data_IF_436336027686
#
_entry.id   IF_436336027686
#
_cell.length_a   1.000
_cell.length_b   1.000
_cell.length_c   1.000
_cell.angle_alpha   90.00
_cell.angle_beta   90.00
_cell.angle_gamma   90.00
#
_symmetry.space_group_name_H-M   'P 1'
#
loop_
_entity.id
_entity.type
_entity.pdbx_description
1 polymer ?
#
# COMPACT_ATOMS: atom_id res chain seq x y z
N UNK A 1 22.86 -14.85 -41.92
CA UNK A 1 21.51 -14.25 -43.09
C UNK A 1 20.44 -15.05 -42.07
N UNK A 2 20.66 -14.00 -40.78
CA UNK A 2 19.92 -14.67 -39.92
C UNK A 2 17.80 -14.07 -40.21
N UNK A 3 17.25 -15.64 -40.59
CA UNK A 3 16.00 -15.40 -39.98
C UNK A 3 15.79 -15.36 -38.99
N UNK A 4 14.98 -13.85 -38.31
CA UNK A 4 14.32 -13.92 -37.82
C UNK A 4 12.73 -14.23 -38.10
N UNK A 5 12.46 -15.61 -37.29
CA UNK A 5 11.36 -16.07 -37.55
C UNK A 5 9.94 -15.29 -36.88
N UNK A 6 9.67 -14.57 -38.39
CA UNK A 6 8.27 -13.81 -37.63
C UNK A 6 6.95 -14.55 -37.09
N UNK A 7 7.11 -15.27 -35.96
CA UNK A 7 5.70 -16.03 -35.47
C UNK A 7 4.67 -15.49 -35.61
N UNK A 8 4.14 -14.66 -36.23
CA UNK A 8 2.73 -14.12 -36.60
C UNK A 8 1.60 -15.44 -36.83
N UNK A 9 1.17 -15.78 -36.10
CA UNK A 9 -0.27 -16.89 -36.48
C UNK A 9 -0.84 -15.77 -37.56
N UNK A 10 -0.23 -16.91 -38.74
CA UNK A 10 -1.23 -16.53 -40.22
C UNK A 10 -2.44 -15.87 -40.26
N UNK A 11 -3.20 -14.83 -40.71
CA UNK A 11 -4.28 -14.63 -40.81
C UNK A 11 -5.54 -14.12 -39.40
N UNK A 12 -4.68 -12.76 -38.80
CA UNK A 12 -5.41 -12.33 -37.93
C UNK A 12 -5.67 -10.60 -38.70
N UNK A 13 -7.36 -10.49 -38.03
CA UNK A 13 -7.80 -9.08 -38.61
C UNK A 13 -6.57 -8.17 -37.81
N UNK A 14 -7.13 -6.91 -38.70
CA UNK A 14 -6.31 -5.40 -38.09
C UNK A 14 -7.16 -5.95 -36.61
N UNK A 15 -8.24 -5.99 -36.01
CA UNK A 15 -9.02 -5.93 -34.67
C UNK A 15 -8.45 -6.63 -34.02
N UNK A 16 -8.38 -8.41 -34.29
CA UNK A 16 -7.82 -8.82 -33.42
C UNK A 16 -6.17 -8.61 -33.35
N UNK A 17 -5.86 -8.10 -34.07
CA UNK A 17 -3.93 -7.42 -33.83
C UNK A 17 -4.49 -6.35 -33.00
N UNK A 18 -5.11 -5.37 -32.63
CA UNK A 18 -5.20 -4.87 -31.83
C UNK A 18 -5.70 -5.26 -30.52
N UNK A 19 -7.07 -6.14 -30.88
CA UNK A 19 -7.36 -6.72 -29.35
C UNK A 19 -6.09 -7.44 -28.68
N UNK A 20 -5.33 -8.13 -29.59
CA UNK A 20 -4.00 -8.65 -28.78
C UNK A 20 -3.10 -7.94 -28.34
N UNK A 21 -2.35 -6.63 -29.17
CA UNK A 21 -1.42 -5.67 -28.52
C UNK A 21 -2.54 -4.71 -27.16
N UNK A 22 -3.79 -4.65 -26.89
CA UNK A 22 -4.24 -3.94 -25.82
C UNK A 22 -4.69 -4.86 -24.70
N UNK A 23 -4.76 -6.33 -24.62
CA UNK A 23 -5.06 -7.30 -24.11
C UNK A 23 -3.36 -7.31 -23.61
N UNK A 24 -2.66 -7.65 -24.24
CA UNK A 24 -1.21 -7.73 -23.41
C UNK A 24 -0.71 -7.17 -22.21
N UNK A 25 -0.05 -7.40 -21.38
CA UNK A 25 0.42 -7.25 -20.08
C UNK A 25 1.00 -5.96 -20.45
N UNK A 26 1.28 -4.86 -19.73
CA UNK A 26 2.04 -3.77 -20.19
C UNK A 26 3.61 -4.34 -19.95
N UNK A 27 4.83 -3.70 -20.84
CA UNK A 27 5.88 -3.83 -21.04
C UNK A 27 6.52 -3.65 -19.30
N UNK A 28 7.36 -4.23 -18.88
CA UNK A 28 8.20 -3.38 -17.80
C UNK A 28 8.63 -2.01 -18.18
N UNK A 29 9.13 -1.89 -19.42
CA UNK A 29 9.58 -0.26 -19.36
C UNK A 29 8.23 0.72 -19.39
N UNK A 30 7.24 0.42 -19.87
CA UNK A 30 6.25 0.37 -19.68
C UNK A 30 5.56 1.29 -18.49
N UNK A 31 5.79 0.06 -17.24
CA UNK A 31 5.13 0.01 -16.43
C UNK A 31 6.08 0.72 -15.68
N UNK A 32 7.66 0.73 -15.62
CA UNK A 32 8.47 1.79 -14.95
C UNK A 32 8.48 3.50 -15.31
N UNK A 33 7.73 3.73 -16.64
CA UNK A 33 7.62 5.17 -17.06
C UNK A 33 6.52 5.44 -16.26
N UNK A 34 5.38 4.44 -16.52
CA UNK A 34 4.17 5.18 -15.86
C UNK A 34 4.41 5.54 -14.04
N UNK A 35 5.03 4.93 -13.52
CA UNK A 35 5.46 4.69 -12.24
C UNK A 35 6.35 6.12 -11.65
N UNK A 36 7.20 6.50 -12.34
CA UNK A 36 8.16 7.36 -12.69
C UNK A 36 7.24 8.29 -12.83
N UNK A 37 6.13 8.22 -13.93
CA UNK A 37 5.29 10.14 -14.13
C UNK A 37 4.24 10.21 -12.79
N UNK A 38 4.05 9.14 -12.13
CA UNK A 38 3.04 9.25 -10.59
C UNK A 38 4.03 9.70 -10.07
N UNK A 39 5.16 9.24 -9.75
CA UNK A 39 5.85 9.86 -8.75
C UNK A 39 6.43 11.51 -8.87
N UNK A 40 7.08 11.73 -9.96
CA UNK A 40 6.73 12.99 -10.35
C UNK A 40 6.18 14.04 -10.44
N UNK A 41 4.55 13.87 -10.54
CA UNK A 41 3.60 14.29 -10.13
C UNK A 41 3.45 14.56 -8.69
N UNK A 42 3.69 13.51 -7.97
CA UNK A 42 2.88 13.60 -6.34
C UNK A 42 4.52 14.45 -5.97
N UNK A 43 5.76 15.17 -6.22
CA UNK A 43 6.36 15.33 -5.79
C UNK A 43 6.62 16.90 -6.45
N UNK A 44 5.38 17.03 -7.20
CA UNK A 44 4.99 18.38 -7.40
C UNK A 44 4.13 18.80 -6.75
N UNK A 45 3.61 18.20 -5.54
CA UNK A 45 2.38 18.69 -4.99
C UNK A 45 2.69 19.86 -3.72
N UNK A 46 2.14 20.71 -3.55
CA UNK A 46 2.03 21.32 -2.83
C UNK A 46 2.28 20.90 -1.10
N UNK A 47 2.45 20.84 0.31
CA UNK A 47 3.00 20.72 1.52
C UNK A 47 1.79 20.46 1.62
N UNK A 48 0.81 21.73 1.36
CA UNK A 48 -0.99 21.38 2.17
C UNK A 48 -1.34 20.27 1.52
N UNK A 49 -1.48 20.19 -0.08
CA UNK A 49 -2.17 18.91 -0.69
C UNK A 49 -1.64 17.90 0.39
N UNK A 50 -0.42 17.41 -0.11
CA UNK A 50 0.16 16.35 0.77
C UNK A 50 -0.39 15.98 2.40
N UNK A 51 -0.07 17.42 3.21
CA UNK A 51 -0.37 17.35 4.70
C UNK A 51 -1.71 16.92 4.61
N UNK A 52 -2.58 17.37 4.54
CA UNK A 52 -4.50 17.22 4.18
C UNK A 52 -4.65 15.34 3.71
N UNK A 53 -3.86 14.87 2.87
CA UNK A 53 -4.04 13.51 1.65
C UNK A 53 -3.44 12.64 2.88
N UNK A 54 -2.21 12.78 3.57
CA UNK A 54 -1.42 12.15 4.45
C UNK A 54 -2.43 11.89 5.83
N UNK A 55 -3.11 13.38 6.28
CA UNK A 55 -3.82 13.00 7.53
C UNK A 55 -5.04 12.03 7.49
N UNK A 56 -5.58 12.42 6.39
CA UNK A 56 -6.97 11.26 5.97
C UNK A 56 -6.42 10.14 5.79
N UNK A 57 -5.36 9.75 4.94
CA UNK A 57 -5.03 8.34 4.73
C UNK A 57 -4.50 7.70 6.34
N UNK A 58 -3.74 8.39 6.98
CA UNK A 58 -3.47 7.90 8.40
C UNK A 58 -5.07 8.05 9.63
N UNK A 59 -5.85 8.70 9.63
CA UNK A 59 -7.42 8.67 9.81
C UNK A 59 -7.91 7.40 9.19
N UNK A 60 -7.51 7.04 8.23
CA UNK A 60 -7.97 5.90 7.43
C UNK A 60 -7.41 4.50 7.77
N UNK A 61 -6.05 4.99 7.99
CA UNK A 61 -5.91 3.18 8.33
C UNK A 61 -6.02 2.64 9.90
N UNK A 62 -6.75 3.86 10.27
CA UNK A 62 -7.97 3.00 11.75
C UNK A 62 -8.73 2.09 11.78
N UNK A 63 -9.02 1.66 10.11
CA UNK A 63 -9.61 0.69 9.71
C UNK A 63 -9.07 -0.38 9.80
N UNK A 64 -7.80 -0.57 9.18
CA UNK A 64 -7.20 -1.63 9.72
C UNK A 64 -7.34 -2.30 10.81
N UNK A 65 -6.74 -1.50 11.90
CA UNK A 65 -6.89 -1.84 13.51
C UNK A 65 -8.08 -2.53 13.85
N UNK A 66 -9.49 -1.34 13.29
CA UNK A 66 -10.85 -1.45 13.60
C UNK A 66 -11.53 -3.03 13.34
N UNK A 67 -11.15 -2.97 11.82
CA UNK A 67 -11.55 -4.58 11.29
C UNK A 67 -11.02 -5.36 11.69
N UNK A 68 -9.85 -5.99 12.20
CA UNK A 68 -8.68 -7.03 12.78
C UNK A 68 -9.18 -6.98 14.04
N UNK A 69 -9.26 -6.17 15.02
CA UNK A 69 -9.87 -5.88 16.69
C UNK A 69 -11.31 -6.19 16.60
N UNK A 70 -12.42 -6.11 15.47
CA UNK A 70 -13.29 -6.64 15.87
C UNK A 70 -13.36 -8.03 15.28
N UNK A 71 -12.79 -8.45 13.93
CA UNK A 71 -12.81 -9.75 14.11
C UNK A 71 -12.19 -10.46 14.56
N UNK A 72 -11.21 -9.88 15.60
CA UNK A 72 -10.82 -10.74 16.52
C UNK A 72 -11.35 -11.37 17.43
N UNK A 73 -12.03 -9.95 18.66
CA UNK A 73 -13.23 -10.30 19.60
C UNK A 73 -14.63 -11.23 18.56
N UNK A 74 -14.33 -11.04 18.15
CA UNK A 74 -16.21 -11.70 18.06
C UNK A 74 -15.40 -13.50 17.22
N UNK A 75 -14.20 -13.85 16.93
CA UNK A 75 -13.54 -15.10 16.47
C UNK A 75 -13.38 -15.32 17.76
N UNK A 76 -12.96 -14.79 18.87
CA UNK A 76 -12.32 -15.20 20.41
C UNK A 76 -12.63 -16.50 20.72
N UNK A 77 -11.67 -17.69 20.83
CA UNK A 77 -11.97 -19.42 21.25
C UNK A 77 -12.08 -20.12 19.81
N UNK A 78 -12.18 -19.23 18.66
CA UNK A 78 -12.06 -20.27 16.91
C UNK A 78 -10.72 -21.06 16.87
N UNK A 79 -10.49 -21.98 16.67
CA UNK A 79 -9.05 -22.30 15.80
C UNK A 79 -9.08 -21.62 14.68
N UNK A 80 -8.19 -21.03 14.59
CA UNK A 80 -7.79 -20.24 13.25
C UNK A 80 -8.42 -18.81 12.92
N UNK A 81 -8.96 -18.25 14.42
CA UNK A 81 -9.27 -16.97 13.97
C UNK A 81 -8.28 -16.08 13.84
N UNK A 82 -6.57 -16.29 13.98
CA UNK A 82 -5.74 -15.19 13.38
C UNK A 82 -6.10 -15.24 12.43
N UNK A 83 -5.88 -16.30 11.41
CA UNK A 83 -6.46 -16.97 9.80
C UNK A 83 -7.15 -15.45 9.29
N UNK A 84 -8.32 -15.67 9.69
CA UNK A 84 -9.51 -15.11 9.24
C UNK A 84 -9.53 -13.62 9.82
N UNK A 85 -9.15 -13.09 11.02
CA UNK A 85 -8.35 -11.76 11.65
C UNK A 85 -8.24 -11.04 10.99
N UNK A 86 -6.99 -11.59 9.95
CA UNK A 86 -5.51 -10.94 9.52
C UNK A 86 -6.94 -10.66 8.56
N UNK A 87 -7.36 -10.60 7.62
CA UNK A 87 -8.45 -10.23 6.43
C UNK A 87 -8.84 -8.66 6.76
N UNK A 88 -8.96 -8.33 8.35
CA UNK A 88 -9.56 -7.22 8.87
C UNK A 88 -8.11 -5.92 8.13
N UNK A 89 -6.98 -6.58 8.13
CA UNK A 89 -5.95 -5.78 8.15
C UNK A 89 -6.00 -4.76 6.80
N UNK A 90 -6.71 -5.52 5.71
CA UNK A 90 -6.80 -4.89 4.44
C UNK A 90 -7.66 -3.87 4.26
N UNK A 91 -8.44 -3.70 5.07
CA UNK A 91 -9.62 -2.39 5.05
C UNK A 91 -8.92 -1.50 4.99
N UNK A 92 -8.20 -0.90 5.78
CA UNK A 92 -7.60 0.34 5.74
C UNK A 92 -7.00 0.43 4.36
N UNK A 93 -5.81 -0.41 3.93
CA UNK A 93 -5.64 -0.53 2.70
C UNK A 93 -6.05 -0.43 1.77
N UNK A 94 -7.11 -0.73 1.43
CA UNK A 94 -8.38 -0.89 0.33
C UNK A 94 -9.00 0.58 0.39
N UNK A 95 -9.56 1.27 1.40
CA UNK A 95 -10.01 1.98 1.48
C UNK A 95 -9.13 3.54 1.21
N UNK A 96 -7.58 3.45 1.55
CA UNK A 96 -6.49 4.45 1.23
C UNK A 96 -6.11 4.52 0.02
N UNK A 97 -6.17 3.49 -0.78
CA UNK A 97 -5.03 3.34 -2.27
C UNK A 97 -6.86 3.74 -3.21
N UNK A 98 -8.11 3.79 -2.94
CA UNK A 98 -9.09 2.95 -3.52
C UNK A 98 -9.71 4.95 -3.48
N UNK A 99 -9.43 5.36 -2.44
CA UNK A 99 -9.58 7.07 -2.51
C UNK A 99 -8.28 7.61 -2.76
N UNK A 100 -7.48 7.32 -3.08
CA UNK A 100 -6.08 7.78 -3.66
C UNK A 100 -5.21 8.41 -2.59
N UNK A 101 -5.68 8.50 -1.55
CA UNK A 101 -5.09 9.07 -0.24
C UNK A 101 -3.42 8.83 -0.31
N UNK A 102 -2.71 9.77 1.07
CA UNK A 102 -1.19 9.90 0.70
C UNK A 102 -0.65 8.47 1.58
N UNK A 103 -0.48 7.52 1.52
CA UNK A 103 0.38 6.34 2.19
C UNK A 103 1.95 6.73 2.73
N UNK A 104 2.58 6.84 3.20
CA UNK A 104 3.85 6.97 3.14
C UNK A 104 4.76 5.73 2.65
N UNK A 105 4.35 4.25 3.02
CA UNK A 105 4.57 2.95 2.87
C UNK A 105 4.69 3.38 0.94
N UNK A 106 3.58 3.34 0.30
CA UNK A 106 2.98 3.40 -1.05
C UNK A 106 3.81 4.33 -2.03
N UNK A 107 4.17 4.94 -1.31
CA UNK A 107 4.69 6.26 -1.96
C UNK A 107 6.33 6.12 -1.99
N UNK A 108 7.23 5.01 -1.29
CA UNK A 108 8.35 4.84 -0.98
C UNK A 108 9.09 4.52 -2.95
N UNK A 109 8.65 3.71 -2.94
CA UNK A 109 9.51 3.50 -4.89
C UNK A 109 8.91 5.22 -5.79
N UNK A 110 7.41 5.13 -6.00
CA UNK A 110 7.21 5.56 -6.72
C UNK A 110 7.54 7.15 -7.18
N UNK A 111 7.97 7.68 -5.64
CA UNK A 111 8.72 8.53 -5.39
C UNK A 111 10.44 8.87 -5.77
N UNK A 112 10.99 7.67 -5.62
CA UNK A 112 11.99 7.65 -6.10
C UNK A 112 12.81 7.04 -7.30
N UNK A 113 11.69 6.70 -8.31
CA UNK A 113 11.71 6.48 -9.11
C UNK A 113 12.48 7.94 -10.25
N UNK A 114 11.74 9.00 -9.80
CA UNK A 114 11.87 10.26 -10.45
C UNK A 114 13.24 10.34 -10.32
N UNK A 115 13.67 10.31 -9.06
CA UNK A 115 15.07 11.07 -7.98
C UNK A 115 16.07 10.34 -8.79
N UNK A 116 15.74 8.59 -8.86
CA UNK A 116 17.07 7.74 -9.65
C UNK A 116 17.08 8.71 -10.91
N UNK A 117 16.26 8.69 -11.63
CA UNK A 117 16.52 9.20 -13.13
C UNK A 117 17.01 10.67 -13.22
N UNK A 118 17.01 11.41 -12.14
CA UNK A 118 17.98 12.56 -12.30
C UNK A 118 18.19 13.09 -10.51
N UNK A 119 19.68 12.32 -10.64
CA UNK A 119 19.79 12.92 -8.94
C UNK A 119 20.70 13.85 -9.28
N UNK A 120 19.78 14.71 -8.39
CA UNK A 120 20.30 16.08 -8.49
C UNK A 120 19.86 16.66 -7.05
N UNK A 121 20.80 17.78 -6.30
CA UNK A 121 20.31 18.24 -4.81
C UNK A 121 18.96 18.64 -4.68
N UNK A 122 18.19 19.36 -5.78
CA UNK A 122 17.10 19.64 -5.69
C UNK A 122 15.67 18.80 -5.60
N UNK A 123 15.94 17.38 -6.10
CA UNK A 123 15.41 16.36 -6.42
C UNK A 123 15.26 15.49 -4.81
N UNK A 124 16.50 15.09 -4.52
CA UNK A 124 16.74 14.84 -3.14
C UNK A 124 15.88 15.64 -2.02
N UNK A 125 16.29 17.13 -2.22
CA UNK A 125 14.84 17.56 -1.28
C UNK A 125 13.67 17.87 -1.58
N UNK A 126 12.85 17.38 -2.62
CA UNK A 126 11.60 17.30 -2.96
C UNK A 126 11.27 16.08 -2.13
N UNK A 127 11.88 15.03 -2.37
CA UNK A 127 11.92 13.62 -1.83
C UNK A 127 11.76 13.87 -0.62
N UNK A 128 12.89 14.65 0.27
CA UNK A 128 12.53 14.37 2.02
C UNK A 128 11.31 15.10 2.30
N UNK A 129 11.39 16.18 1.30
CA UNK A 129 9.71 16.75 1.37
C UNK A 129 8.60 16.08 1.75
N UNK A 130 8.75 15.29 0.44
CA UNK A 130 7.73 14.33 0.58
C UNK A 130 7.31 13.76 1.69
N UNK A 131 7.92 13.10 1.52
CA UNK A 131 8.55 11.86 2.87
C UNK A 131 8.17 12.33 4.45
N UNK A 132 8.89 13.51 4.98
CA UNK A 132 8.90 14.47 5.99
C UNK A 132 7.37 14.59 5.96
N UNK A 133 6.71 15.03 4.72
CA UNK A 133 5.20 15.77 5.36
C UNK A 133 4.13 14.73 5.18
N UNK A 134 4.16 13.75 4.66
CA UNK A 134 3.68 12.01 4.65
C UNK A 134 3.67 11.27 5.55
N UNK A 135 4.87 11.29 6.13
CA UNK A 135 5.06 10.52 7.58
C UNK A 135 4.40 11.07 8.65
N UNK A 136 4.62 12.13 8.76
CA UNK A 136 4.13 12.68 9.73
C UNK A 136 2.86 12.82 9.43
N UNK A 137 2.12 13.28 8.43
CA UNK A 137 0.64 13.83 8.30
C UNK A 137 0.14 12.08 9.07
N UNK A 138 0.44 11.02 8.51
CA UNK A 138 -0.31 10.05 8.50
C UNK A 138 0.41 9.06 10.38
N UNK A 139 1.33 9.54 10.59
CA UNK A 139 1.16 9.86 12.02
C UNK A 139 0.66 10.62 12.91
N UNK A 140 0.31 11.43 12.55
CA UNK A 140 -0.93 12.60 13.18
C UNK A 140 -2.19 11.79 13.05
N UNK A 141 -2.40 11.42 11.97
CA UNK A 141 -3.88 10.77 11.74
C UNK A 141 -3.83 9.21 12.45
N UNK A 142 -3.22 8.59 12.21
CA UNK A 142 -3.22 7.14 13.35
C UNK A 142 -3.21 7.55 14.75
N UNK A 143 -2.34 8.83 15.63
CA UNK A 143 -2.28 9.18 16.51
C UNK A 143 -3.66 9.48 17.12
N UNK A 144 -4.44 10.10 16.22
CA UNK A 144 -5.61 10.95 16.43
C UNK A 144 -6.97 9.30 16.26
N UNK A 145 -6.56 8.80 15.58
CA UNK A 145 -7.64 7.47 16.09
C UNK A 145 -7.03 6.51 17.39
N UNK A 146 -6.00 6.43 17.53
CA UNK A 146 -5.76 6.05 18.95
C UNK A 146 -6.36 6.66 20.18
N UNK A 147 -6.27 7.44 20.13
CA UNK A 147 -6.80 8.62 21.04
C UNK A 147 -8.30 8.59 21.44
N UNK A 148 -8.89 8.93 20.11
CA UNK A 148 -10.35 8.67 20.30
C UNK A 148 -10.53 7.01 20.61
N UNK A 149 -10.20 6.60 20.51
CA UNK A 149 -9.96 4.68 20.36
C UNK A 149 -10.30 4.68 22.18
N UNK A 150 -9.39 4.84 22.36
CA UNK A 150 -9.04 5.32 23.96
C UNK A 150 -9.53 5.95 24.92
N UNK A 151 -10.63 6.61 24.26
CA UNK A 151 -11.40 7.96 24.86
C UNK A 151 -12.77 8.11 25.05
N UNK A 152 -13.33 7.62 23.76
CA UNK A 152 -14.48 7.39 23.20
C UNK A 152 -15.11 5.94 23.36
N UNK A 153 -16.29 5.86 23.91
CA UNK A 153 -16.97 5.13 24.39
C UNK A 153 -17.84 4.50 23.01
N UNK A 154 -16.51 3.92 21.76
CA UNK A 154 -17.06 3.49 20.55
C UNK A 154 -17.14 1.63 20.83
N UNK A 155 -16.84 1.25 21.62
CA UNK A 155 -17.06 0.05 21.78
C UNK A 155 -16.87 -0.65 22.66
N UNK A 156 -16.89 -2.11 23.23
CA UNK A 156 -17.37 -3.03 23.88
C UNK A 156 -16.41 -3.22 24.60
N UNK A 157 -16.16 -3.85 25.31
CA UNK A 157 -14.69 -4.04 26.36
C UNK A 157 -13.73 -5.22 25.93
N UNK A 158 -14.56 -6.08 25.32
CA UNK A 158 -13.77 -7.47 24.93
C UNK A 158 -13.23 -6.85 23.60
N UNK A 159 -13.62 -5.90 22.65
CA UNK A 159 -13.20 -5.40 21.51
C UNK A 159 -11.44 -4.40 21.64
N UNK A 160 -12.07 -3.60 23.10
CA UNK A 160 -10.69 -2.92 23.69
C UNK A 160 -9.75 -3.21 23.92
N UNK A 161 -9.59 -4.89 24.50
CA UNK A 161 -8.84 -5.79 24.86
C UNK A 161 -7.99 -6.19 23.64
N UNK A 162 -9.08 -6.91 23.06
CA UNK A 162 -8.67 -7.10 21.35
C UNK A 162 -7.73 -6.24 20.48
N UNK A 163 -8.01 -4.97 20.78
CA UNK A 163 -7.10 -3.66 20.40
C UNK A 163 -5.89 -3.69 21.21
N UNK A 164 -5.54 -3.84 21.95
CA UNK A 164 -4.48 -3.30 22.88
C UNK A 164 -3.73 -5.01 22.86
N UNK A 165 -4.11 -6.11 22.98
CA UNK A 165 -3.64 -6.99 22.82
C UNK A 165 -2.40 -7.21 21.42
N UNK A 166 -3.34 -6.84 20.07
CA UNK A 166 -2.40 -6.48 18.46
C UNK A 166 -1.47 -5.75 18.88
N UNK A 167 -1.26 -4.50 19.68
CA UNK A 167 -0.98 -3.19 19.92
C UNK A 167 0.35 -3.88 20.60
N UNK A 168 0.30 -4.42 21.87
CA UNK A 168 1.52 -5.63 22.60
C UNK A 168 1.91 -6.16 22.16
N UNK A 169 1.24 -7.09 21.20
CA UNK A 169 2.11 -8.45 20.36
C UNK A 169 3.34 -7.92 18.93
N UNK A 170 3.05 -6.52 19.05
CA UNK A 170 3.63 -5.76 17.84
C UNK A 170 4.91 -5.26 19.00
N UNK A 171 5.03 -5.15 20.05
CA UNK A 171 5.60 -4.47 21.20
C UNK A 171 6.64 -5.79 21.84
N UNK A 172 6.37 -6.48 21.41
CA UNK A 172 7.40 -7.85 21.96
C UNK A 172 8.43 -8.11 20.76
N UNK A 173 8.48 -7.73 19.75
CA UNK A 173 9.81 -7.78 18.90
C UNK A 173 10.42 -6.86 19.31
N UNK A 174 11.95 -7.60 18.86
CA UNK A 174 13.19 -6.82 19.33
C UNK A 174 13.39 -5.86 18.26
N UNK A 175 14.34 -5.06 18.17
CA UNK A 175 14.98 -3.59 17.06
C UNK A 175 14.82 -4.11 15.45
N UNK A 176 16.11 -5.68 15.84
CA UNK A 176 16.15 -6.08 14.52
C UNK A 176 15.14 -7.24 13.89
N UNK A 177 14.13 -7.56 14.81
CA UNK A 177 12.83 -8.14 14.41
C UNK A 177 12.12 -6.96 13.60
N UNK A 178 11.92 -5.83 14.10
CA UNK A 178 11.42 -4.75 13.87
C UNK A 178 11.79 -4.39 12.65
N UNK A 179 12.55 -4.19 12.50
CA UNK A 179 13.75 -3.75 11.26
C UNK A 179 13.52 -4.57 10.06
N UNK A 180 13.58 -6.28 10.19
CA UNK A 180 13.35 -7.26 9.25
C UNK A 180 11.72 -7.39 8.25
N UNK A 181 11.12 -7.09 9.35
CA UNK A 181 9.66 -7.02 9.07
C UNK A 181 9.60 -6.31 8.57
N UNK A 182 10.18 -4.61 8.79
CA UNK A 182 9.95 -3.48 7.68
C UNK A 182 10.46 -3.59 6.48
N UNK A 183 11.36 -4.52 6.71
CA UNK A 183 12.47 -4.66 5.29
C UNK A 183 11.50 -5.68 4.01
N UNK A 184 10.57 -6.85 5.07
CA UNK A 184 10.19 -7.48 3.96
C UNK A 184 8.66 -6.48 3.75
N UNK A 185 7.98 -6.16 4.72
CA UNK A 185 6.93 -5.19 4.51
C UNK A 185 7.26 -4.46 3.26
N UNK A 186 8.09 -3.56 3.37
CA UNK A 186 8.32 -2.42 2.41
C UNK A 186 8.45 -2.98 0.77
N UNK A 187 9.18 -4.24 1.00
CA UNK A 187 9.21 -5.51 -0.32
C UNK A 187 7.89 -5.88 -0.92
N UNK A 188 6.96 -6.08 -0.16
CA UNK A 188 5.42 -6.25 -0.49
C UNK A 188 5.14 -5.59 -1.00
N UNK A 189 4.68 -3.93 -0.62
CA UNK A 189 3.87 -2.84 -0.36
C UNK A 189 4.92 -2.59 -1.56
N UNK A 190 5.76 -2.33 -1.86
CA UNK A 190 6.47 -2.16 -3.68
C UNK A 190 5.79 -2.87 -4.69
N UNK A 191 5.89 -4.24 -4.56
CA UNK A 191 5.81 -5.37 -5.32
C UNK A 191 3.91 -5.08 -5.55
N UNK A 192 3.24 -4.93 -4.71
CA UNK A 192 1.90 -4.54 -4.96
C UNK A 192 1.90 -3.22 -5.60
N UNK A 193 2.65 -2.19 -5.37
CA UNK A 193 2.41 -1.26 -6.54
C UNK A 193 2.57 -1.37 -7.71
N UNK A 194 3.60 -2.55 -7.94
CA UNK A 194 3.85 -2.33 -9.44
C UNK A 194 2.89 -3.68 -10.29
N UNK A 195 2.36 -4.54 -8.91
CA UNK A 195 1.34 -5.24 -9.60
C UNK A 195 0.05 -4.56 -10.22
N UNK A 196 -0.42 -3.31 -8.94
CA UNK A 196 -1.56 -2.46 -9.67
C UNK A 196 -1.12 -1.95 -10.67
N UNK A 197 -0.24 -1.47 -10.92
CA UNK A 197 0.56 -0.68 -12.18
C UNK A 197 -0.11 -1.38 -13.17
N UNK A 198 0.29 -2.76 -13.20
CA UNK A 198 0.21 -4.28 -14.18
C UNK A 198 -1.10 -4.71 -14.95
N UNK A 199 -2.28 -4.71 -13.69
CA UNK A 199 -3.04 -5.33 -13.60
C UNK A 199 -4.61 -4.65 -12.82
N UNK A 200 -5.01 -3.06 -13.27
CA UNK A 200 -5.70 -2.37 -12.39
C UNK A 200 -6.98 -3.05 -12.85
N UNK A 201 -7.34 -4.07 -13.70
CA UNK A 201 -8.76 -4.33 -12.89
C UNK A 201 -8.35 -5.63 -11.78
N UNK A 202 -7.44 -5.60 -11.24
CA UNK A 202 -7.45 -6.65 -10.24
C UNK A 202 -6.80 -5.80 -9.18
N UNK A 203 -6.96 -5.19 -9.03
CA UNK A 203 -6.53 -3.80 -7.86
C UNK A 203 -6.60 -4.24 -6.39
N UNK A 204 -7.99 -4.49 -6.23
CA UNK A 204 -9.11 -4.81 -4.90
C UNK A 204 -8.31 -6.27 -4.67
N UNK A 205 -8.22 -6.92 -5.55
CA UNK A 205 -8.03 -8.70 -4.73
C UNK A 205 -6.30 -8.73 -4.82
N UNK A 206 -5.38 -7.65 -5.65
CA UNK A 206 -4.20 -7.49 -5.50
C UNK A 206 -3.43 -7.02 -3.95
N UNK A 207 -4.41 -5.83 -3.27
CA UNK A 207 -4.37 -5.16 -2.44
C UNK A 207 -4.91 -6.20 -1.25
N UNK A 208 -5.92 -7.08 -1.24
CA UNK A 208 -6.36 -7.47 0.01
C UNK A 208 -5.70 -8.90 -0.22
N UNK A 209 -4.89 -9.77 -0.86
CA UNK A 209 -3.66 -10.51 -1.15
C UNK A 209 -2.45 -10.12 -0.52
N UNK A 210 -1.89 -9.18 -0.79
CA UNK A 210 -1.15 -8.53 0.01
C UNK A 210 -0.60 -8.44 1.09
N UNK A 211 -2.00 -7.72 1.56
CA UNK A 211 -1.74 -6.77 2.82
C UNK A 211 -2.05 -8.00 3.75
N UNK A 212 -3.09 -9.06 3.39
CA UNK A 212 -3.57 -9.96 4.31
C UNK A 212 -2.23 -11.10 4.73
N UNK A 213 -1.55 -11.22 3.50
CA UNK A 213 0.00 -12.26 3.93
C UNK A 213 0.76 -11.45 4.92
N UNK A 214 0.54 -9.91 4.71
CA UNK A 214 1.63 -9.50 5.36
C UNK A 214 1.05 -9.43 7.04
N UNK A 215 -0.36 -9.38 7.30
CA UNK A 215 -0.71 -9.54 8.24
C UNK A 215 -0.75 -11.12 8.68
N UNK A 216 -0.74 -12.00 8.06
CA UNK A 216 -0.79 -13.17 8.65
C UNK A 216 0.89 -13.46 9.63
N UNK A 217 1.85 -12.81 8.65
CA UNK A 217 3.25 -13.32 9.55
C UNK A 217 4.49 -12.68 8.20
#
# INVERSE_FOLDING_TARGET
MDHEVDSKTPGLSAEEEREIDENQPPRAAVLHETLRMQGDHELERSVAALWWSALAAGLTMGLSLMAMGLLNSRLEGIPGSHVISSLGYSAGFLAVILARQQLFTENTITAVLPVMSKLNLANIGRLLRLWGVVLTGNLVGTLTVAYVMLNLPIFDTSTDKAFLEIGHKVMENDMAQMFSKGIVSGWMISTMVWMIASMENAKIAIIVLITYLMALG
#
